data_IF_686169883485
#
_entry.id   IF_686169883485
#
_cell.length_a   1.000
_cell.length_b   1.000
_cell.length_c   1.000
_cell.angle_alpha   90.00
_cell.angle_beta   90.00
_cell.angle_gamma   90.00
#
_symmetry.space_group_name_H-M   'P 1'
#
loop_
_entity.id
_entity.type
_entity.pdbx_description
1 polymer ?
#
# COMPACT_ATOMS: atom_id res chain seq x y z
N UNK A 1 -9.84 -12.08 -22.33
CA UNK A 1 -8.80 -11.24 -21.27
C UNK A 1 -7.82 -12.77 -20.55
N UNK A 2 -6.52 -12.02 -20.98
CA UNK A 2 -5.53 -12.99 -20.48
C UNK A 2 -5.45 -12.85 -19.11
N UNK A 3 -4.74 -13.96 -18.44
CA UNK A 3 -4.58 -13.95 -17.06
C UNK A 3 -3.26 -12.62 -16.57
N UNK A 4 -2.62 -12.94 -17.19
CA UNK A 4 -1.75 -11.51 -16.90
C UNK A 4 -2.63 -10.40 -16.97
N UNK A 5 -3.07 -9.84 -18.28
CA UNK A 5 -3.77 -9.08 -17.88
C UNK A 5 -4.78 -8.16 -16.82
N UNK A 6 -5.63 -9.36 -16.26
CA UNK A 6 -6.65 -9.94 -14.96
C UNK A 6 -5.98 -9.35 -14.13
N UNK A 7 -4.48 -10.02 -14.00
CA UNK A 7 -3.80 -9.25 -12.80
C UNK A 7 -3.17 -8.01 -12.24
N UNK A 8 -2.81 -7.74 -13.83
CA UNK A 8 -2.48 -6.43 -14.14
C UNK A 8 -3.21 -5.57 -13.72
N UNK A 9 -4.79 -5.60 -14.00
CA UNK A 9 -6.04 -4.61 -13.68
C UNK A 9 -6.33 -4.73 -12.55
N UNK A 10 -5.88 -6.12 -11.09
CA UNK A 10 -6.10 -5.93 -10.31
C UNK A 10 -4.96 -5.30 -9.57
N UNK A 11 -4.26 -5.01 -9.81
CA UNK A 11 -2.90 -4.08 -9.30
C UNK A 11 -3.32 -2.20 -9.41
N UNK A 12 -3.86 -2.30 -10.58
CA UNK A 12 -4.40 -0.80 -10.90
C UNK A 12 -5.56 -0.39 -10.24
N UNK A 13 -6.75 -1.47 -9.88
CA UNK A 13 -7.76 -1.36 -8.94
C UNK A 13 -7.37 -0.94 -7.68
N UNK A 14 -5.85 -2.00 -7.26
CA UNK A 14 -5.16 -1.61 -5.83
C UNK A 14 -5.10 -0.01 -5.70
N UNK A 15 -4.11 0.23 -6.30
CA UNK A 15 -3.76 1.30 -6.65
C UNK A 15 -4.82 2.60 -6.66
N UNK A 16 -5.86 2.23 -7.29
CA UNK A 16 -7.08 3.22 -7.29
C UNK A 16 -7.84 3.29 -5.82
N UNK A 17 -7.88 2.38 -5.50
CA UNK A 17 -8.60 1.93 -3.82
C UNK A 17 -7.74 2.31 -2.84
N UNK A 18 -6.64 2.40 -2.64
CA UNK A 18 -5.23 3.27 -2.06
C UNK A 18 -5.45 4.51 -2.28
N UNK A 19 -5.18 4.72 -3.41
CA UNK A 19 -5.13 6.26 -3.90
C UNK A 19 -6.28 7.14 -3.09
N UNK A 20 -7.55 6.70 -2.96
CA UNK A 20 -8.63 6.86 -2.15
C UNK A 20 -8.65 6.71 -0.96
N UNK A 21 -8.08 5.84 -0.71
CA UNK A 21 -8.05 5.37 0.59
C UNK A 21 -6.95 6.65 1.58
N UNK A 22 -5.71 6.98 1.32
CA UNK A 22 -4.98 8.31 1.40
C UNK A 22 -5.50 9.39 0.97
N UNK A 23 -6.33 9.41 0.18
CA UNK A 23 -7.26 10.81 -0.09
C UNK A 23 -8.18 10.60 1.25
N UNK A 24 -8.89 9.72 1.50
CA UNK A 24 -9.69 9.57 2.88
C UNK A 24 -8.64 9.79 4.14
N UNK A 25 -8.14 9.49 4.17
CA UNK A 25 -6.71 9.25 5.37
C UNK A 25 -6.13 11.30 5.32
N UNK A 26 -6.13 11.75 4.07
CA UNK A 26 -6.09 13.42 4.52
C UNK A 26 -6.76 14.07 4.91
N UNK A 27 -8.34 13.59 4.63
CA UNK A 27 -9.14 14.25 4.92
C UNK A 27 -9.86 14.14 6.14
N UNK A 28 -9.45 13.05 6.60
CA UNK A 28 -9.36 13.15 7.71
C UNK A 28 -8.59 13.29 9.18
N UNK A 29 -7.17 13.57 8.69
CA UNK A 29 -6.37 14.27 9.29
C UNK A 29 -6.91 15.51 9.67
N UNK A 30 -6.69 16.52 8.22
CA UNK A 30 -6.42 17.30 8.01
C UNK A 30 -8.02 18.34 8.70
N UNK A 31 -8.73 17.98 8.03
CA UNK A 31 -10.46 18.70 8.41
C UNK A 31 -10.92 17.80 9.53
N UNK A 32 -10.86 16.93 9.68
CA UNK A 32 -11.28 16.13 10.74
C UNK A 32 -10.59 16.28 12.33
N UNK A 33 -8.77 16.37 12.51
CA UNK A 33 -8.23 16.66 13.31
C UNK A 33 -7.69 15.55 14.09
N UNK A 34 -8.14 14.21 13.18
CA UNK A 34 -7.64 12.72 13.59
C UNK A 34 -6.39 12.35 13.87
N UNK A 35 -5.85 11.61 14.55
CA UNK A 35 -4.28 11.29 14.20
C UNK A 35 -4.60 10.19 13.78
N UNK A 36 -3.19 10.33 12.86
CA UNK A 36 -3.02 9.53 11.37
C UNK A 36 -3.50 7.87 12.57
N UNK A 37 -2.50 7.17 13.55
CA UNK A 37 -2.96 5.95 13.90
C UNK A 37 -4.02 5.61 14.54
N UNK A 38 -5.11 6.44 14.50
CA UNK A 38 -6.69 6.01 15.13
C UNK A 38 -7.12 6.04 13.67
N UNK A 39 -6.65 6.26 12.39
CA UNK A 39 -7.03 6.17 10.70
C UNK A 39 -6.44 4.41 10.45
N UNK A 40 -5.09 4.38 11.11
CA UNK A 40 -4.56 3.18 10.65
C UNK A 40 -5.46 1.82 11.66
N UNK A 41 -5.45 2.43 12.91
CA UNK A 41 -5.90 1.27 13.12
C UNK A 41 -7.27 0.67 13.03
N UNK A 42 -8.39 1.90 12.75
CA UNK A 42 -9.71 2.07 12.17
C UNK A 42 -9.65 0.76 10.85
N UNK A 43 -8.97 1.19 10.04
CA UNK A 43 -8.53 0.88 8.70
C UNK A 43 -8.88 -0.15 8.39
N UNK A 44 -7.17 -0.87 9.22
CA UNK A 44 -6.90 -2.19 9.43
C UNK A 44 -7.94 -3.08 9.87
N UNK A 45 -8.65 -2.37 11.32
CA UNK A 45 -9.67 -3.40 11.28
C UNK A 45 -10.80 -3.66 10.89
N UNK A 46 -11.51 -2.02 10.43
CA UNK A 46 -12.72 -2.60 9.69
C UNK A 46 -12.26 -3.37 8.23
N UNK A 47 -10.93 -3.38 7.54
CA UNK A 47 -10.45 -4.30 6.53
C UNK A 47 -10.55 -5.39 6.66
N UNK A 48 -9.79 -5.93 7.60
CA UNK A 48 -10.11 -7.47 8.58
C UNK A 48 -11.32 -8.40 8.71
N UNK A 49 -11.95 -7.37 9.12
CA UNK A 49 -13.25 -7.87 9.65
C UNK A 49 -14.07 -8.02 8.22
N UNK A 50 -14.01 -6.92 7.48
CA UNK A 50 -15.11 -7.29 6.26
C UNK A 50 -14.28 -8.60 5.44
N UNK A 51 -12.98 -8.45 5.56
CA UNK A 51 -12.02 -9.55 4.60
C UNK A 51 -12.23 -11.05 5.47
N UNK A 52 -12.27 -11.23 6.52
CA UNK A 52 -12.37 -12.43 7.35
C UNK A 52 -14.23 -13.42 7.31
N UNK A 53 -14.72 -11.66 7.62
CA UNK A 53 -16.52 -12.12 7.31
C UNK A 53 -17.08 -12.51 6.13
N UNK A 54 -16.05 -11.76 5.00
CA UNK A 54 -16.42 -12.16 3.46
C UNK A 54 -16.06 -13.96 3.16
N UNK A 55 -14.60 -14.38 3.96
CA UNK A 55 -14.90 -15.78 3.87
C UNK A 55 -15.14 -16.63 4.46
N UNK A 56 -15.78 -16.29 5.67
CA UNK A 56 -16.99 -17.13 6.51
C UNK A 56 -18.20 -17.37 5.88
N UNK A 57 -19.17 -15.73 5.02
CA UNK A 57 -19.96 -16.12 4.22
C UNK A 57 -19.28 -17.01 3.47
N UNK A 58 -18.58 -17.42 2.60
CA UNK A 58 -18.52 -18.00 1.52
C UNK A 58 -17.96 -19.60 1.95
N UNK A 59 -17.71 -20.11 3.11
CA UNK A 59 -17.66 -21.16 3.90
C UNK A 59 -16.03 -21.89 2.70
N UNK A 60 -15.61 -23.43 3.19
CA UNK A 60 -14.95 -23.98 2.21
C UNK A 60 -13.33 -23.56 2.49
N UNK A 61 -13.14 -22.65 3.51
CA UNK A 61 -11.63 -22.09 3.12
C UNK A 61 -11.13 -22.74 4.34
N UNK A 62 -9.90 -23.02 4.34
CA UNK A 62 -8.87 -23.74 5.58
C UNK A 62 -8.79 -22.77 6.45
N UNK A 63 -9.49 -21.94 7.53
CA UNK A 63 -9.38 -21.06 8.43
C UNK A 63 -8.25 -21.50 9.60
N UNK A 64 -7.48 -22.41 9.63
CA UNK A 64 -6.48 -23.10 10.70
C UNK A 64 -5.61 -24.48 9.95
N UNK A 65 -4.83 -24.75 10.50
CA UNK A 65 -4.40 -25.83 10.69
C UNK A 65 -2.44 -25.50 9.61
N UNK A 66 -2.75 -24.16 9.25
CA UNK A 66 -1.01 -23.82 8.33
C UNK A 66 -0.38 -24.40 9.53
N UNK A 67 0.90 -24.26 9.00
CA UNK A 67 2.27 -24.77 9.92
C UNK A 67 2.87 -23.78 10.84
N UNK A 68 3.68 -23.71 11.42
CA UNK A 68 3.94 -22.91 12.41
C UNK A 68 4.67 -22.55 11.90
N UNK A 69 5.38 -22.26 10.71
CA UNK A 69 6.71 -21.65 10.03
C UNK A 69 5.42 -20.68 9.59
N UNK A 70 4.15 -20.49 8.87
CA UNK A 70 3.86 -20.19 7.50
C UNK A 70 2.67 -19.08 9.22
N UNK A 71 2.26 -19.51 10.36
CA UNK A 71 1.97 -18.53 11.03
C UNK A 71 2.57 -17.33 11.83
N UNK A 72 4.41 -17.96 11.94
CA UNK A 72 5.32 -16.84 12.13
C UNK A 72 5.37 -15.73 10.98
N UNK A 73 5.51 -16.17 9.57
CA UNK A 73 5.94 -15.65 8.50
C UNK A 73 5.03 -14.65 8.43
N UNK A 74 3.47 -14.94 9.04
CA UNK A 74 2.30 -13.95 8.81
C UNK A 74 2.12 -13.21 9.74
N UNK A 75 3.35 -13.22 11.12
CA UNK A 75 2.84 -12.50 12.14
C UNK A 75 4.06 -11.53 11.74
N UNK A 76 5.25 -11.49 11.49
CA UNK A 76 6.54 -11.00 11.07
C UNK A 76 5.79 -10.15 9.85
N UNK A 77 5.41 -10.61 8.95
CA UNK A 77 5.27 -10.04 7.48
C UNK A 77 3.99 -8.83 8.40
N UNK A 78 2.60 -9.35 8.42
CA UNK A 78 1.85 -8.05 9.11
C UNK A 78 2.45 -7.22 10.21
N UNK A 79 3.34 -7.91 11.43
CA UNK A 79 3.67 -6.78 11.87
C UNK A 79 4.30 -5.80 10.89
N UNK A 80 5.54 -6.18 10.13
CA UNK A 80 6.33 -5.32 9.20
C UNK A 80 5.48 -4.36 8.27
N UNK A 81 4.39 -4.91 7.54
CA UNK A 81 3.58 -4.05 6.61
C UNK A 81 2.55 -3.03 6.70
N UNK A 82 1.72 -3.79 8.12
CA UNK A 82 0.73 -3.19 8.45
C UNK A 82 0.72 -2.23 9.46
N UNK A 83 1.86 -2.48 10.39
CA UNK A 83 2.72 -1.78 11.95
C UNK A 83 3.73 -1.07 11.33
N UNK A 84 4.76 -1.59 11.76
CA UNK A 84 6.15 -1.30 12.18
C UNK A 84 6.60 0.05 11.17
N UNK A 85 6.23 -0.97 9.62
CA UNK A 85 6.40 0.08 8.04
C UNK A 85 5.77 1.36 8.68
N UNK A 86 4.56 1.04 8.99
CA UNK A 86 3.85 2.61 8.93
C UNK A 86 4.39 3.56 10.07
N UNK A 87 4.63 2.95 11.02
CA UNK A 87 5.35 3.79 12.39
C UNK A 87 6.08 5.01 12.04
N UNK A 88 7.30 3.80 11.59
CA UNK A 88 8.47 4.30 10.54
C UNK A 88 8.03 5.57 9.97
N UNK A 89 7.43 5.01 9.05
CA UNK A 89 6.82 6.23 7.97
C UNK A 89 6.60 7.67 8.53
N UNK A 90 5.37 7.26 9.59
CA UNK A 90 4.60 8.51 10.22
C UNK A 90 5.88 9.39 10.85
N UNK A 91 6.77 8.84 11.54
CA UNK A 91 7.50 9.54 12.13
C UNK A 91 8.95 9.96 11.48
N UNK A 92 9.10 9.58 10.21
CA UNK A 92 9.66 9.82 9.16
C UNK A 92 9.20 11.32 9.11
N UNK A 93 7.93 11.05 8.52
CA UNK A 93 7.20 12.44 8.14
C UNK A 93 7.35 13.46 9.22
N UNK A 94 7.34 13.26 10.50
CA UNK A 94 7.35 14.24 11.55
C UNK A 94 8.48 14.96 11.33
N UNK A 95 9.53 14.38 11.03
CA UNK A 95 10.77 15.00 10.91
C UNK A 95 11.38 15.63 9.80
N UNK A 96 10.78 14.96 8.26
CA UNK A 96 11.64 15.64 7.15
C UNK A 96 10.26 15.81 6.29
N UNK A 97 9.28 15.87 6.86
CA UNK A 97 7.75 16.27 5.94
C UNK A 97 7.60 15.42 4.76
N UNK A 98 6.26 15.55 4.74
CA UNK A 98 5.16 14.34 3.38
C UNK A 98 6.02 14.18 2.54
N UNK A 99 6.65 15.07 1.73
CA UNK A 99 6.90 15.48 0.12
C UNK A 99 8.83 13.91 -0.09
N UNK A 100 9.67 14.96 1.00
CA UNK A 100 10.45 14.33 1.20
C UNK A 100 10.56 12.64 1.95
N UNK A 101 9.52 12.24 2.82
CA UNK A 101 9.50 10.99 2.97
C UNK A 101 8.61 10.37 2.10
N UNK A 102 7.82 10.94 0.96
CA UNK A 102 7.21 10.09 0.23
C UNK A 102 8.30 9.60 -1.10
N UNK A 103 9.26 10.86 -1.39
CA UNK A 103 10.12 10.05 -1.86
C UNK A 103 10.98 9.05 -1.70
N UNK A 104 11.60 8.91 -0.14
CA UNK A 104 12.18 8.37 0.24
C UNK A 104 11.88 6.86 0.15
N UNK A 105 10.35 6.72 0.37
CA UNK A 105 9.43 5.81 0.84
C UNK A 105 8.83 4.92 -0.81
N UNK A 106 9.61 5.80 -1.90
CA UNK A 106 9.52 5.01 -3.06
C UNK A 106 10.84 3.80 -3.19
N UNK A 107 11.67 4.37 -2.37
CA UNK A 107 13.16 2.92 -2.45
C UNK A 107 12.23 1.58 -1.90
N UNK A 108 11.22 1.41 -1.00
CA UNK A 108 10.14 0.34 -1.28
C UNK A 108 10.36 -0.49 -2.43
N UNK A 109 9.72 0.09 -3.82
CA UNK A 109 9.83 -1.15 -4.53
C UNK A 109 11.23 -1.58 -5.14
N UNK A 110 12.11 -0.77 -5.38
CA UNK A 110 13.31 -1.06 -5.11
C UNK A 110 13.71 -2.40 -4.34
N UNK A 111 13.73 -1.95 -3.44
CA UNK A 111 13.51 -3.13 -2.15
C UNK A 111 13.14 -4.53 -2.32
N UNK A 112 11.52 -4.29 -2.47
CA UNK A 112 10.84 -5.23 -2.73
C UNK A 112 11.29 -6.02 -4.33
N UNK A 113 11.58 -5.31 -5.14
CA UNK A 113 12.38 -6.03 -6.54
C UNK A 113 13.57 -6.84 -6.15
N UNK A 114 14.63 -6.07 -5.34
CA UNK A 114 16.27 -6.64 -5.43
C UNK A 114 15.53 -8.18 -4.04
N UNK A 115 14.91 -7.92 -3.09
CA UNK A 115 14.67 -9.01 -2.28
C UNK A 115 13.61 -10.09 -2.88
N UNK A 116 12.88 -9.91 -3.70
CA UNK A 116 12.11 -10.81 -4.53
C UNK A 116 13.13 -11.83 -5.55
N UNK A 117 13.97 -10.80 -6.22
CA UNK A 117 14.80 -11.61 -7.06
C UNK A 117 15.27 -12.51 -6.32
N UNK A 118 16.06 -12.21 -5.28
CA UNK A 118 17.16 -12.86 -4.00
C UNK A 118 16.57 -14.10 -3.40
N UNK A 119 15.54 -13.69 -2.58
CA UNK A 119 14.77 -14.98 -1.99
C UNK A 119 14.05 -15.03 -2.69
N UNK A 120 12.91 -15.13 -3.39
CA UNK A 120 12.21 -15.61 -4.06
C UNK A 120 12.19 -16.18 -5.63
N UNK A 121 13.84 -15.92 -6.17
CA UNK A 121 14.28 -15.79 -7.36
C UNK A 121 13.19 -15.69 -8.43
N UNK A 122 12.43 -14.38 -8.75
CA UNK A 122 11.29 -14.16 -9.25
C UNK A 122 12.46 -13.56 -10.61
N UNK A 123 12.14 -13.94 -12.29
CA UNK A 123 12.60 -13.49 -13.17
C UNK A 123 12.64 -12.26 -13.09
N UNK A 124 13.48 -11.30 -13.50
CA UNK A 124 13.71 -9.70 -13.79
C UNK A 124 15.10 -9.33 -14.71
N UNK A 125 14.41 -9.13 -15.76
CA UNK A 125 15.22 -8.56 -17.22
C UNK A 125 15.46 -6.93 -17.19
N UNK A 126 16.50 -6.62 -17.69
CA UNK A 126 16.70 -5.66 -18.41
C UNK A 126 15.62 -4.59 -18.59
N UNK A 127 14.64 -5.26 -19.33
CA UNK A 127 13.47 -4.62 -19.84
C UNK A 127 12.75 -4.10 -18.59
N UNK A 128 12.67 -4.90 -17.67
CA UNK A 128 11.80 -4.99 -16.19
C UNK A 128 12.57 -3.22 -15.31
N UNK A 129 13.79 -3.65 -15.52
CA UNK A 129 14.59 -2.52 -15.03
C UNK A 129 14.12 -1.16 -15.56
N UNK A 130 14.80 -1.37 -16.71
CA UNK A 130 13.80 0.27 -17.77
C UNK A 130 12.48 0.82 -17.12
N UNK A 131 11.59 0.29 -17.52
CA UNK A 131 9.75 0.02 -17.03
C UNK A 131 10.20 1.04 -15.57
N UNK A 132 10.42 -0.07 -14.67
CA UNK A 132 10.51 0.44 -13.22
C UNK A 132 11.34 1.73 -12.87
N UNK A 133 12.67 1.79 -13.80
CA UNK A 133 13.01 2.80 -13.25
C UNK A 133 12.19 4.29 -14.09
N UNK A 134 11.39 4.01 -15.39
CA UNK A 134 10.98 4.75 -15.61
C UNK A 134 9.60 4.97 -14.63
N UNK A 135 9.02 4.25 -14.13
CA UNK A 135 8.01 4.48 -13.05
C UNK A 135 8.32 5.19 -11.53
N UNK A 136 9.19 4.71 -11.38
CA UNK A 136 10.10 5.22 -9.98
C UNK A 136 10.56 6.97 -10.14
N UNK A 137 11.10 7.43 -11.58
CA UNK A 137 11.33 8.41 -11.52
C UNK A 137 10.00 9.30 -12.09
N UNK A 138 8.71 8.76 -13.43
CA UNK A 138 7.73 9.59 -13.35
C UNK A 138 6.88 9.87 -12.03
N UNK A 139 6.97 8.76 -10.75
CA UNK A 139 6.82 9.06 -9.19
C UNK A 139 7.36 10.23 -8.73
N UNK A 140 8.63 9.98 -8.73
CA UNK A 140 9.57 11.55 -8.26
C UNK A 140 9.29 12.75 -9.01
N UNK A 141 8.74 12.84 -10.31
CA UNK A 141 8.29 14.06 -11.03
C UNK A 141 6.67 14.26 -10.28
N UNK A 142 5.83 13.42 -10.43
CA UNK A 142 4.67 13.46 -9.50
C UNK A 142 5.10 14.09 -8.20
N UNK A 143 5.31 14.01 -7.45
CA UNK A 143 6.02 14.38 -6.32
C UNK A 143 7.44 15.49 -6.19
N UNK A 144 6.99 16.13 -6.59
CA UNK A 144 8.57 17.13 -7.45
C UNK A 144 7.77 18.31 -5.94
N UNK A 145 9.08 18.49 -5.56
CA UNK A 145 9.07 19.65 -4.29
C UNK A 145 10.61 20.01 -4.48
N UNK A 146 11.12 20.89 -4.88
CA UNK A 146 12.66 21.45 -4.92
C UNK A 146 12.99 21.57 -3.18
N UNK A 147 12.07 22.02 -2.59
CA UNK A 147 12.59 21.46 -1.07
C UNK A 147 13.33 19.99 -0.54
N UNK A 148 12.57 19.46 -0.99
CA UNK A 148 12.62 18.07 -0.86
C UNK A 148 13.67 17.23 -1.69
N UNK A 149 14.95 17.99 -2.44
CA UNK A 149 15.70 17.13 -3.18
C UNK A 149 17.13 17.48 -2.50
N UNK A 150 17.11 18.20 -0.79
CA UNK A 150 18.12 18.46 -0.61
C UNK A 150 18.71 17.44 0.42
N UNK A 151 20.25 16.54 -0.16
CA UNK A 151 20.40 14.96 0.26
C UNK A 151 21.14 15.51 1.67
N UNK A 152 20.27 15.78 2.85
CA UNK A 152 20.51 15.81 3.95
C UNK A 152 20.87 14.11 4.75
N UNK A 153 22.01 13.51 5.70
CA UNK A 153 22.03 12.28 6.18
C UNK A 153 21.63 12.88 7.57
N UNK A 154 20.19 12.58 7.63
CA UNK A 154 19.71 12.77 8.86
C UNK A 154 18.44 11.85 9.38
N UNK A 155 18.21 11.48 10.81
CA UNK A 155 17.65 10.75 11.51
C UNK A 155 15.98 10.40 11.09
N UNK A 156 15.34 11.49 10.35
CA UNK A 156 14.43 11.50 9.36
C UNK A 156 14.78 10.24 7.98
N UNK A 157 15.37 11.13 7.45
CA UNK A 157 15.84 10.30 6.00
C UNK A 157 16.33 8.61 6.32
N UNK A 158 17.25 7.99 7.47
CA UNK A 158 16.63 7.15 7.80
C UNK A 158 16.42 6.54 8.35
N UNK A 159 14.81 7.04 9.17
CA UNK A 159 13.90 6.19 9.63
C UNK A 159 13.01 6.30 8.16
N UNK A 160 12.97 6.68 7.30
CA UNK A 160 12.43 6.62 5.99
C UNK A 160 12.74 5.35 5.01
N UNK A 161 13.73 5.32 5.17
CA UNK A 161 15.06 4.25 4.43
C UNK A 161 14.84 3.10 5.27
N UNK A 162 14.55 2.75 6.28
CA UNK A 162 14.35 1.86 7.44
C UNK A 162 13.12 1.37 7.33
N UNK A 163 12.02 2.79 7.09
CA UNK A 163 10.64 2.19 7.06
C UNK A 163 10.03 1.57 5.68
N UNK A 164 10.41 1.98 4.30
CA UNK A 164 10.66 1.34 2.92
C UNK A 164 11.28 -0.37 3.09
N UNK A 165 12.65 -0.52 3.26
CA UNK A 165 13.08 -1.74 3.74
C UNK A 165 12.10 -2.75 4.66
N UNK A 166 11.80 -2.47 5.67
CA UNK A 166 10.76 -2.43 6.71
C UNK A 166 9.44 -3.40 5.77
N UNK A 167 8.72 -2.73 4.80
CA UNK A 167 7.88 -2.64 4.15
C UNK A 167 7.98 -3.71 3.36
N UNK A 168 9.46 -3.86 2.46
CA UNK A 168 9.71 -4.36 1.50
C UNK A 168 9.57 -6.15 2.29
N UNK A 169 10.50 -5.94 3.45
CA UNK A 169 10.71 -7.31 3.92
C UNK A 169 9.65 -7.85 4.00
N UNK A 170 8.47 -7.28 4.59
CA UNK A 170 6.78 -7.38 4.84
C UNK A 170 6.12 -7.83 4.15
N UNK A 171 6.45 -7.41 2.79
CA UNK A 171 5.55 -8.04 1.35
C UNK A 171 6.09 -9.25 1.07
N UNK A 172 7.59 -9.67 1.33
CA UNK A 172 8.72 -10.91 0.99
C UNK A 172 7.64 -11.89 1.75
N UNK A 173 7.68 -11.73 3.04
CA UNK A 173 7.11 -12.71 4.42
C UNK A 173 5.63 -12.78 4.15
N UNK A 174 5.29 -12.06 3.34
CA UNK A 174 3.30 -11.78 3.24
C UNK A 174 3.80 -12.95 1.76
N UNK A 175 4.26 -12.94 0.82
CA UNK A 175 4.27 -13.45 -0.71
C UNK A 175 4.33 -15.06 -0.32
N UNK A 176 5.44 -15.06 0.67
CA UNK A 176 6.11 -16.89 0.93
C UNK A 176 4.52 -17.10 1.82
N UNK A 177 3.89 -16.73 2.65
CA UNK A 177 2.22 -17.32 2.99
C UNK A 177 1.51 -17.51 1.73
N UNK A 178 1.47 -16.01 1.24
CA UNK A 178 0.23 -15.86 0.07
C UNK A 178 0.74 -17.02 -1.10
N UNK A 179 1.61 -17.89 -0.88
CA UNK A 179 2.10 -18.80 -2.46
C UNK A 179 1.22 -19.86 -2.01
N UNK A 180 1.01 -20.48 -0.52
CA UNK A 180 0.56 -21.61 0.12
C UNK A 180 -0.55 -21.79 0.73
N UNK A 181 -1.14 -20.51 1.21
CA UNK A 181 -2.69 -20.23 1.89
C UNK A 181 -3.48 -19.28 1.00
N UNK A 182 -4.86 -19.07 1.62
CA UNK A 182 -5.90 -18.66 0.59
C UNK A 182 -5.84 -16.91 0.95
N UNK A 183 -5.36 -16.38 -0.14
CA UNK A 183 -5.07 -14.85 -0.37
C UNK A 183 -5.83 -13.74 0.81
N UNK A 184 -7.44 -13.98 0.27
CA UNK A 184 -8.13 -13.74 1.35
C UNK A 184 -7.73 -13.89 3.03
N UNK A 185 -7.56 -14.93 3.43
CA UNK A 185 -7.21 -15.00 4.98
C UNK A 185 -6.17 -14.73 5.47
N UNK A 186 -4.97 -14.87 4.38
CA UNK A 186 -3.50 -14.06 4.63
C UNK A 186 -3.96 -12.71 5.02
N UNK A 187 -4.79 -11.70 4.16
CA UNK A 187 -5.09 -10.65 3.95
C UNK A 187 -5.59 -10.25 5.54
N UNK A 188 -6.42 -10.76 5.51
CA UNK A 188 -7.97 -10.52 6.65
C UNK A 188 -6.84 -10.58 7.89
N UNK A 189 -6.71 -11.64 8.24
CA UNK A 189 -5.63 -12.11 9.63
C UNK A 189 -4.24 -11.19 9.67
N UNK A 190 -3.74 -10.72 8.15
CA UNK A 190 -2.65 -9.79 8.48
C UNK A 190 -3.02 -8.57 9.10
N UNK A 191 -4.33 -8.29 8.43
CA UNK A 191 -4.26 -6.46 8.55
C UNK A 191 -5.20 -6.73 10.32
N UNK A 192 -5.78 -7.30 10.83
CA UNK A 192 -6.08 -8.06 11.99
C UNK A 192 -5.11 -7.71 13.09
N UNK A 193 -4.03 -8.36 12.44
CA UNK A 193 -2.22 -8.68 13.48
C UNK A 193 -1.85 -7.09 13.24
N UNK A 194 -1.83 -6.31 12.60
CA UNK A 194 -1.76 -5.45 12.26
C UNK A 194 -2.73 -4.10 13.33
N UNK A 195 -3.57 -4.51 13.31
CA UNK A 195 -4.78 -3.28 14.25
C UNK A 195 -4.46 -3.73 15.31
N UNK A 196 -4.01 -4.73 15.88
CA UNK A 196 -3.89 -5.24 17.31
C UNK A 196 -2.30 -4.71 18.06
N UNK A 197 -1.11 -4.80 16.65
CA UNK A 197 0.36 -4.42 16.86
C UNK A 197 0.00 -2.80 17.36
N UNK A 198 -0.69 -2.23 16.16
CA UNK A 198 -0.82 -0.61 16.31
C UNK A 198 -1.57 -0.14 17.30
N UNK A 199 -2.30 -0.87 18.11
CA UNK A 199 -3.36 -0.58 19.38
C UNK A 199 -2.38 -0.73 20.47
N UNK A 200 -0.97 -1.46 20.70
CA UNK A 200 -0.06 -1.33 21.73
C UNK A 200 0.12 -0.17 21.69
N UNK A 201 0.37 1.02 20.43
CA UNK A 201 1.01 2.24 20.60
C UNK A 201 -0.07 3.25 20.68
N UNK A 202 -1.29 2.80 21.09
CA UNK A 202 -2.40 4.10 21.46
C UNK A 202 -2.51 4.17 22.81
N UNK A 203 -1.85 5.34 22.26
CA UNK A 203 -1.72 6.80 23.37
C UNK A 203 -3.07 7.22 23.88
N UNK A 204 -3.43 6.99 24.63
CA UNK A 204 -4.95 7.32 25.80
C UNK A 204 -4.88 9.41 25.88
N UNK A 205 -4.46 9.93 24.55
CA UNK A 205 -4.52 10.93 24.61
C UNK A 205 -6.17 11.27 24.14
N UNK A 206 -6.68 12.16 25.22
CA UNK A 206 -8.28 12.39 25.25
C UNK A 206 -8.85 12.57 24.06
N UNK A 207 -9.79 11.98 23.21
CA UNK A 207 -10.76 12.47 22.18
C UNK A 207 -11.11 13.57 22.91
N UNK A 208 -10.91 14.91 22.27
CA UNK A 208 -11.69 15.96 23.00
C UNK A 208 -13.49 15.30 22.97
N UNK A 209 -13.67 15.50 24.06
CA UNK A 209 -14.73 15.57 24.39
C UNK A 209 -16.56 16.00 23.88
N UNK A 210 -16.19 16.80 22.44
CA UNK A 210 -17.01 17.27 22.04
C UNK A 210 -18.09 16.59 20.69
N UNK A 211 -17.87 15.03 20.60
CA UNK A 211 -18.34 14.36 20.28
C UNK A 211 -19.89 14.09 19.86
N UNK A 212 -20.86 15.20 20.44
CA UNK A 212 -22.13 14.69 20.10
C UNK A 212 -22.73 14.74 18.52
N UNK A 213 -22.31 15.73 17.79
CA UNK A 213 -22.84 15.59 16.69
C UNK A 213 -21.56 14.95 15.49
N UNK A 214 -20.49 15.23 15.78
CA UNK A 214 -19.35 14.80 14.77
C UNK A 214 -19.14 13.74 14.55
N UNK A 215 -19.69 12.47 15.80
CA UNK A 215 -18.84 11.15 15.76
C UNK A 215 -19.90 9.88 14.54
N UNK A 216 -20.89 10.58 14.28
CA UNK A 216 -21.40 9.52 12.66
C UNK A 216 -20.86 9.86 11.92
N UNK A 217 -20.14 10.88 11.41
CA UNK A 217 -19.40 11.41 10.07
C UNK A 217 -18.10 11.13 9.85
N UNK A 218 -17.04 10.92 11.29
CA UNK A 218 -16.14 10.62 11.88
C UNK A 218 -15.84 9.00 11.75
N UNK A 219 -17.03 8.39 11.80
CA UNK A 219 -17.22 7.27 11.79
C UNK A 219 -17.04 6.40 10.43
N UNK A 220 -18.27 6.76 9.64
CA UNK A 220 -18.50 6.86 8.44
C UNK A 220 -16.81 6.82 7.23
N UNK A 221 -16.35 7.80 7.76
CA UNK A 221 -14.90 8.14 6.77
C UNK A 221 -13.77 7.16 7.18
N UNK A 222 -13.99 6.52 8.73
CA UNK A 222 -13.37 5.71 9.40
C UNK A 222 -14.12 4.58 8.78
N UNK A 223 -15.24 3.95 8.60
CA UNK A 223 -15.44 3.16 7.90
C UNK A 223 -15.35 2.63 6.36
N UNK A 224 -15.56 4.20 5.63
CA UNK A 224 -14.91 3.96 4.25
C UNK A 224 -13.72 3.69 3.96
N UNK A 225 -12.54 4.75 4.66
CA UNK A 225 -11.14 4.27 4.46
C UNK A 225 -11.28 2.19 5.09
N UNK A 226 -11.23 2.30 5.87
CA UNK A 226 -11.83 0.64 5.91
C UNK A 226 -11.84 -0.02 4.56
N UNK A 227 -12.70 -0.06 4.27
CA UNK A 227 -13.78 -0.94 2.99
C UNK A 227 -12.28 -0.46 2.08
N UNK A 228 -11.65 0.66 1.65
CA UNK A 228 -10.87 1.39 0.29
C UNK A 228 -9.47 0.40 0.55
N UNK A 229 -9.12 0.47 1.80
CA UNK A 229 -8.29 -0.74 2.17
C UNK A 229 -8.38 -2.03 2.42
N UNK A 230 -9.56 -2.85 2.39
CA UNK A 230 -9.62 -4.08 2.17
C UNK A 230 -9.65 -4.09 0.94
N UNK A 231 -10.12 -3.06 -0.06
CA UNK A 231 -10.17 -3.95 -1.67
C UNK A 231 -8.86 -3.70 -2.15
N UNK A 232 -8.18 -2.59 -1.81
CA UNK A 232 -6.82 -2.33 -1.86
C UNK A 232 -5.72 -3.27 -1.74
N UNK A 233 -6.20 -4.10 -0.76
CA UNK A 233 -4.66 -4.91 -0.33
C UNK A 233 -5.46 -6.29 -0.50
N UNK A 234 -6.69 -6.67 -0.31
CA UNK A 234 -7.18 -7.93 -1.44
C UNK A 234 -6.59 -8.21 -2.80
N UNK A 235 -6.76 -7.10 -3.73
CA UNK A 235 -6.56 -6.92 -5.21
C UNK A 235 -4.86 -6.94 -5.14
N UNK A 236 -4.29 -6.29 -4.44
CA UNK A 236 -2.53 -6.23 -4.35
C UNK A 236 -2.33 -7.83 -4.09
N UNK A 237 -2.81 -8.39 -2.98
CA UNK A 237 -2.41 -9.77 -2.42
C UNK A 237 -2.67 -10.76 -3.46
N UNK A 238 -3.91 -10.40 -3.56
CA UNK A 238 -4.14 -11.70 -4.79
C UNK A 238 -3.20 -11.31 -5.86
N UNK A 239 -3.05 -10.47 -7.19
CA UNK A 239 -2.51 -10.23 -7.79
C UNK A 239 -0.80 -10.90 -7.99
N UNK A 240 -0.16 -10.14 -6.55
CA UNK A 240 1.39 -10.67 -6.05
C UNK A 240 1.34 -12.11 -6.41
N UNK A 241 0.22 -12.91 -5.58
CA UNK A 241 0.12 -14.33 -6.23
C UNK A 241 0.11 -14.81 -7.54
N UNK A 242 0.02 -13.93 -8.33
CA UNK A 242 -0.12 -14.78 -10.00
C UNK A 242 0.83 -13.70 -10.68
N UNK A 243 1.47 -12.64 -10.54
CA UNK A 243 2.35 -11.82 -11.23
C UNK A 243 3.65 -11.38 -10.94
N UNK A 244 3.66 -12.17 -9.11
CA UNK A 244 4.80 -12.14 -8.44
C UNK A 244 4.83 -10.51 -7.73
N UNK A 245 5.60 -10.25 -6.65
CA UNK A 245 5.91 -9.42 -5.77
C UNK A 245 6.89 -7.59 -6.95
N UNK A 246 7.30 -8.68 -7.32
CA UNK A 246 8.35 -7.33 -8.04
C UNK A 246 7.63 -6.84 -9.38
N UNK A 247 6.74 -7.56 -9.54
CA UNK A 247 5.87 -6.69 -11.07
C UNK A 247 4.59 -6.29 -10.33
N UNK A 248 4.24 -6.94 -9.25
CA UNK A 248 3.08 -5.98 -8.42
C UNK A 248 3.81 -4.47 -7.85
N UNK A 249 4.92 -4.47 -7.45
CA UNK A 249 5.32 -3.46 -6.75
C UNK A 249 5.29 -2.05 -7.77
N UNK A 250 5.76 -2.60 -8.74
CA UNK A 250 5.85 -1.54 -10.06
C UNK A 250 4.83 -1.14 -10.57
N UNK A 251 3.79 -1.92 -10.63
CA UNK A 251 2.52 -1.63 -11.00
C UNK A 251 2.04 -0.59 -10.31
N UNK A 252 1.92 -1.20 -9.25
CA UNK A 252 1.78 -0.44 -8.20
C UNK A 252 1.91 1.12 -7.85
N UNK A 253 3.25 1.44 -8.60
CA UNK A 253 3.44 3.19 -8.52
C UNK A 253 2.56 4.08 -8.86
N UNK A 254 1.74 3.12 -10.27
CA UNK A 254 0.43 3.90 -10.53
C UNK A 254 -0.22 4.92 -9.39
N UNK A 255 -0.50 4.69 -8.05
CA UNK A 255 -1.04 4.87 -7.10
C UNK A 255 -0.92 6.41 -6.71
N UNK A 256 0.30 7.07 -7.56
CA UNK A 256 1.42 8.55 -7.09
C UNK A 256 -0.03 9.31 -8.01
N UNK A 257 -0.06 8.29 -9.43
CA UNK A 257 -0.65 9.19 -10.28
C UNK A 257 -2.15 9.44 -10.14
N UNK A 258 -2.77 8.27 -9.81
CA UNK A 258 -4.15 8.05 -9.25
C UNK A 258 -4.20 9.08 -7.97
N UNK A 259 -3.51 9.08 -7.27
CA UNK A 259 -3.95 9.88 -6.10
C UNK A 259 -3.67 11.53 -6.41
N UNK A 260 -2.97 11.62 -7.38
CA UNK A 260 -3.08 13.45 -7.87
C UNK A 260 -4.55 13.75 -8.46
N UNK A 261 -4.67 13.00 -9.58
CA UNK A 261 -5.68 12.85 -10.20
C UNK A 261 -7.21 13.14 -8.90
N UNK A 262 -7.33 12.43 -8.24
CA UNK A 262 -8.13 12.18 -6.94
C UNK A 262 -8.35 13.77 -6.05
N UNK A 263 -7.42 14.04 -5.90
CA UNK A 263 -7.18 14.81 -5.24
C UNK A 263 -7.92 16.11 -6.10
N UNK A 264 -7.04 16.56 -7.35
CA UNK A 264 -7.47 17.62 -8.16
C UNK A 264 -8.89 17.94 -7.89
N UNK A 265 -9.36 16.47 -8.61
CA UNK A 265 -10.72 15.88 -8.87
C UNK A 265 -11.40 16.28 -7.92
N UNK A 266 -11.13 16.46 -6.14
CA UNK A 266 -12.14 16.54 -5.09
C UNK A 266 -11.88 17.98 -4.50
N UNK A 267 -10.67 18.82 -4.95
CA UNK A 267 -10.42 20.27 -4.76
C UNK A 267 -11.15 20.41 -5.06
N UNK A 268 -11.59 20.35 -7.11
CA UNK A 268 -12.36 21.31 -7.70
C UNK A 268 -13.55 21.05 -7.46
N UNK A 269 -14.17 20.32 -6.81
CA UNK A 269 -15.44 20.10 -6.79
C UNK A 269 -16.33 20.27 -4.86
N UNK A 270 -15.50 20.08 -4.19
CA UNK A 270 -15.39 20.47 -2.86
C UNK A 270 -14.15 21.20 -2.25
N UNK A 271 -13.99 22.18 -2.74
CA UNK A 271 -12.85 23.03 -2.38
C UNK A 271 -12.98 23.54 -0.70
N UNK A 272 -11.69 23.63 -0.34
CA UNK A 272 -12.00 23.85 1.44
C UNK A 272 -11.40 22.35 2.26
N UNK A 273 -11.45 21.26 1.83
CA UNK A 273 -11.27 20.01 2.65
C UNK A 273 -9.56 20.52 2.96
N UNK A 274 -8.85 21.26 2.45
CA UNK A 274 -7.39 21.12 3.18
C UNK A 274 -6.32 20.56 2.50
N UNK A 275 -6.65 19.84 1.55
CA UNK A 275 -5.77 18.51 0.24
C UNK A 275 -4.77 19.52 0.27
N UNK A 276 -3.30 18.36 0.13
CA UNK A 276 -2.28 19.42 -0.23
C UNK A 276 -1.92 18.65 -1.77
N UNK A 277 -2.29 20.08 -2.58
CA UNK A 277 -2.00 19.73 -3.99
C UNK A 277 -0.60 19.69 -4.37
N UNK A 278 -0.26 19.11 -5.42
CA UNK A 278 1.41 19.25 -6.03
C UNK A 278 1.71 20.76 -6.00
N UNK A 279 2.75 20.93 -5.71
CA UNK A 279 3.15 22.68 -6.19
C UNK A 279 3.27 22.82 -7.53
N UNK A 280 3.71 21.96 -8.58
CA UNK A 280 3.81 21.96 -9.63
C UNK A 280 3.00 20.63 -10.54
N UNK A 281 1.40 21.04 -10.68
CA UNK A 281 0.49 20.26 -11.83
C UNK A 281 1.35 19.79 -12.98
N UNK A 282 1.53 20.68 -13.93
CA UNK A 282 2.32 19.92 -15.12
C UNK A 282 3.73 19.01 -15.13
N UNK A 283 4.16 19.25 -13.87
CA UNK A 283 5.15 18.27 -13.42
C UNK A 283 4.75 16.55 -13.29
N UNK A 284 3.55 17.08 -12.87
CA UNK A 284 2.46 15.90 -11.81
C UNK A 284 2.25 15.01 -12.75
N UNK A 285 1.67 16.18 -14.17
CA UNK A 285 0.91 15.64 -15.05
C UNK A 285 1.77 14.70 -15.79
N UNK A 286 2.86 15.08 -16.35
CA UNK A 286 3.80 15.05 -16.66
C UNK A 286 4.58 13.67 -16.33
N UNK A 287 4.72 13.19 -14.60
CA UNK A 287 5.73 12.30 -14.17
C UNK A 287 4.39 10.97 -14.44
N UNK A 288 2.92 11.13 -14.12
CA UNK A 288 1.59 10.20 -14.49
C UNK A 288 1.94 9.71 -16.10
N UNK A 289 2.03 10.41 -16.88
CA UNK A 289 2.51 9.94 -18.04
C UNK A 289 3.50 8.72 -18.45
N UNK A 290 4.83 9.44 -17.70
CA UNK A 290 5.77 8.57 -17.66
C UNK A 290 5.89 7.19 -16.39
N UNK A 291 4.60 7.67 -15.70
CA UNK A 291 4.30 5.84 -15.27
C UNK A 291 4.06 5.21 -15.69
N UNK A 292 2.75 5.56 -16.65
CA UNK A 292 2.00 4.76 -17.88
C UNK A 292 2.81 4.09 -18.66
N UNK A 293 4.11 5.21 -19.07
CA UNK A 293 4.99 4.38 -20.17
C UNK A 293 5.84 3.53 -19.56
N UNK A 294 6.07 4.04 -18.43
CA UNK A 294 7.13 2.85 -17.56
C UNK A 294 6.01 1.42 -17.45
N UNK A 295 5.28 1.74 -17.25
CA UNK A 295 4.01 0.20 -16.62
C UNK A 295 4.32 -0.39 -18.17
N UNK A 296 3.37 0.23 -19.64
CA UNK A 296 3.72 -0.40 -20.85
C UNK A 296 4.43 -0.85 -20.90
N UNK A 297 6.09 -0.70 -20.93
CA UNK A 297 7.01 -1.54 -21.33
C UNK A 297 7.53 -2.45 -20.31
N UNK A 298 7.03 -2.85 -18.98
CA UNK A 298 7.50 -3.64 -18.43
C UNK A 298 6.78 -5.28 -19.06
N UNK A 299 7.25 -6.06 -19.22
CA UNK A 299 7.42 -7.37 -19.79
C UNK A 299 6.48 -8.28 -19.21
N UNK A 300 5.39 -8.82 -20.51
CA UNK A 300 4.08 -9.90 -20.30
C UNK A 300 4.78 -11.04 -19.86
N UNK A 301 4.99 -11.90 -18.80
CA UNK A 301 5.37 -13.32 -19.28
C UNK A 301 4.18 -13.92 -20.27
N UNK A 302 4.76 -14.94 -20.79
CA UNK A 302 4.84 -15.46 -22.22
C UNK A 302 3.58 -16.63 -21.69
N UNK A 303 2.31 -16.96 -21.69
CA UNK A 303 1.56 -17.92 -21.57
C UNK A 303 2.10 -19.14 -21.16
N UNK A 304 3.35 -19.62 -21.10
CA UNK A 304 4.03 -20.74 -21.24
C UNK A 304 4.59 -21.12 -20.19
N UNK A 305 3.97 -22.23 -19.68
CA UNK A 305 4.90 -23.25 -17.86
C UNK A 305 4.12 -22.59 -16.98
N UNK A 306 2.98 -22.21 -16.78
CA UNK A 306 1.97 -22.40 -15.16
C UNK A 306 1.58 -23.84 -15.50
N UNK A 307 2.41 -24.97 -15.49
CA UNK A 307 2.43 -26.18 -14.80
C UNK A 307 1.56 -26.55 -13.59
N UNK A 308 0.53 -26.27 -13.27
CA UNK A 308 -0.54 -26.71 -11.88
C UNK A 308 -0.44 -26.19 -10.74
N UNK A 309 -0.92 -27.05 -9.86
CA UNK A 309 -1.84 -27.97 -9.37
C UNK A 309 -3.04 -28.98 -9.69
N UNK A 310 -2.88 -29.87 -10.39
CA UNK A 310 -4.08 -30.93 -10.30
C UNK A 310 -4.57 -30.99 -8.62
N UNK A 311 -6.12 -31.26 -8.50
CA UNK A 311 -6.15 -31.63 -7.50
C UNK A 311 -7.35 -31.68 -7.80
N UNK A 312 -7.74 -32.86 -8.22
CA UNK A 312 -9.72 -33.73 -8.06
C UNK A 312 -10.62 -32.64 -6.42
#
# INVERSE_FOLDING_TARGET
MSKDLKYSLYVLLSALAGAAGLLTTEIAVRSMGIRVIHVAISANLVAGTLLLGWAAFRGGRRWFGWGRADWIRLLLGAAATYAAGFLLLYEAIGFIGTSKASLLGRLETIFIVLLAVIFLREPWTRRHWLGGLMALAGTALVNFDPGAWTLDLGWGELLAVVSALTFAVGIILLKSVLDRQDGLLVTGYGMMLGALILSIFFTNGSVGSDTSSAGGVVLAVLFGRGILLAISWIAYNVAMQYIGASRCSVLFLSISFMAILLQVSVDAVAPGLGLQLPTHLGLAVLGGVVICAGIYFIPREPATDQQRPTGD
#
